data_IF_260767855563
#
_entry.id   IF_260767855563
#
_cell.length_a   1.000
_cell.length_b   1.000
_cell.length_c   1.000
_cell.angle_alpha   90.00
_cell.angle_beta   90.00
_cell.angle_gamma   90.00
#
_symmetry.space_group_name_H-M   'P 1'
#
loop_
_entity.id
_entity.type
_entity.pdbx_description
1 polymer ?
#
# COMPACT_ATOMS: atom_id res chain seq x y z
N UNK A 1 -26.20 2.00 -12.27
CA UNK A 1 -26.34 2.99 -13.43
C UNK A 1 -25.24 2.74 -13.78
N UNK A 2 -24.61 1.59 -15.17
CA UNK A 2 -24.27 1.54 -16.10
C UNK A 2 -23.14 2.35 -16.48
N UNK A 3 -21.91 2.08 -16.59
CA UNK A 3 -20.43 3.10 -16.85
C UNK A 3 -20.62 4.23 -17.65
N UNK A 4 -21.53 3.81 -19.15
CA UNK A 4 -21.76 4.59 -20.22
C UNK A 4 -22.58 5.97 -19.39
N UNK A 5 -23.22 5.55 -18.42
CA UNK A 5 -23.99 7.09 -18.02
C UNK A 5 -22.90 8.13 -17.11
N UNK A 6 -22.11 7.62 -16.35
CA UNK A 6 -21.33 8.73 -15.41
C UNK A 6 -19.73 8.47 -16.36
N UNK A 7 -19.69 7.86 -16.77
CA UNK A 7 -17.84 7.97 -17.15
C UNK A 7 -17.40 9.19 -17.43
N UNK A 8 -18.00 10.03 -17.92
CA UNK A 8 -18.04 11.40 -18.81
C UNK A 8 -18.30 12.60 -18.00
N UNK A 9 -19.00 11.89 -17.15
CA UNK A 9 -19.20 13.15 -15.86
C UNK A 9 -17.90 13.83 -15.05
N UNK A 10 -18.22 15.39 -15.08
CA UNK A 10 -17.26 15.92 -14.02
C UNK A 10 -17.06 15.45 -13.25
N UNK A 11 -16.34 15.77 -12.39
CA UNK A 11 -15.43 15.02 -11.19
C UNK A 11 -16.64 15.44 -9.49
N UNK A 12 -16.98 16.48 -9.85
CA UNK A 12 -17.82 17.39 -8.50
C UNK A 12 -19.63 16.41 -9.22
N UNK A 13 -19.68 15.91 -10.06
CA UNK A 13 -20.58 15.27 -10.14
C UNK A 13 -20.88 13.80 -10.00
N UNK A 14 -19.91 13.40 -10.53
CA UNK A 14 -19.56 11.98 -10.29
C UNK A 14 -19.23 11.84 -8.43
N UNK A 15 -18.66 12.50 -7.42
CA UNK A 15 -18.60 12.33 -6.50
C UNK A 15 -19.95 12.25 -5.83
N UNK A 16 -21.08 13.04 -6.61
CA UNK A 16 -22.79 12.72 -5.46
C UNK A 16 -23.08 11.32 -5.61
N UNK A 17 -22.53 10.45 -6.83
CA UNK A 17 -22.84 9.44 -6.43
C UNK A 17 -22.71 8.61 -5.63
N UNK A 18 -23.43 7.51 -5.51
CA UNK A 18 -23.38 5.93 -4.57
C UNK A 18 -22.72 5.21 -4.93
N UNK A 19 -21.36 4.96 -4.39
CA UNK A 19 -20.67 3.47 -4.33
C UNK A 19 -21.33 2.22 -4.96
N UNK A 20 -22.42 2.01 -4.43
CA UNK A 20 -23.02 0.97 -4.73
C UNK A 20 -23.93 1.16 -6.41
N UNK A 21 -24.19 2.25 -6.48
CA UNK A 21 -24.49 2.50 -7.60
C UNK A 21 -23.99 2.81 -9.01
N UNK A 22 -22.29 2.14 -9.29
CA UNK A 22 -21.67 2.86 -9.67
C UNK A 22 -21.51 1.43 -11.11
N UNK A 23 -22.25 0.48 -10.66
CA UNK A 23 -22.55 -0.54 -11.93
C UNK A 23 -21.27 -1.17 -12.62
N UNK A 24 -19.97 -1.48 -11.88
CA UNK A 24 -18.88 -1.74 -12.18
C UNK A 24 -18.58 -3.14 -11.55
N UNK A 25 -18.41 -4.04 -12.56
CA UNK A 25 -17.46 -5.41 -12.52
C UNK A 25 -16.12 -5.79 -12.45
N UNK A 26 -15.99 -7.20 -12.11
CA UNK A 26 -14.67 -7.54 -12.42
C UNK A 26 -14.39 -8.07 -14.07
N UNK A 27 -15.63 -8.61 -13.70
CA UNK A 27 -15.81 -9.01 -15.66
C UNK A 27 -15.98 -7.67 -16.87
N UNK A 28 -15.01 -8.12 -17.66
CA UNK A 28 -14.92 -6.90 -18.60
C UNK A 28 -13.86 -5.67 -18.66
N UNK A 29 -13.63 -5.84 -16.74
CA UNK A 29 -12.51 -4.96 -16.43
C UNK A 29 -11.50 -4.94 -16.70
N UNK A 30 -10.18 -4.43 -16.42
CA UNK A 30 -8.69 -4.92 -16.42
C UNK A 30 -8.35 -6.12 -15.51
N UNK A 31 -9.05 -5.98 -14.48
CA UNK A 31 -9.05 -6.40 -13.23
C UNK A 31 -9.29 -8.71 -13.69
N UNK A 32 -10.18 -8.73 -14.63
CA UNK A 32 -10.63 -10.04 -14.63
C UNK A 32 -9.12 -10.82 -15.68
N UNK A 33 -8.30 -9.21 -16.59
CA UNK A 33 -6.67 -10.60 -16.99
C UNK A 33 -5.73 -10.26 -15.65
N UNK A 34 -6.18 -9.63 -14.78
CA UNK A 34 -5.20 -9.79 -13.93
C UNK A 34 -5.52 -10.54 -12.71
N UNK A 35 -6.47 -11.18 -12.83
CA UNK A 35 -7.16 -12.62 -11.55
C UNK A 35 -6.85 -13.07 -12.34
N UNK A 36 -7.24 -13.40 -13.91
CA UNK A 36 -6.74 -14.92 -14.51
C UNK A 36 -5.06 -15.13 -14.72
N UNK A 37 -4.14 -13.75 -14.72
CA UNK A 37 -3.06 -14.22 -14.88
C UNK A 37 -2.71 -14.95 -13.20
N UNK A 38 -3.11 -14.24 -11.91
CA UNK A 38 -3.07 -14.62 -10.76
C UNK A 38 -3.01 -16.38 -10.89
N UNK A 39 -4.36 -16.57 -11.04
CA UNK A 39 -4.39 -18.19 -11.32
C UNK A 39 -3.62 -18.98 -11.92
N UNK A 40 -3.50 -18.46 -13.02
CA UNK A 40 -2.62 -19.46 -13.92
C UNK A 40 -1.11 -19.32 -12.99
N UNK A 41 -0.83 -18.36 -12.27
CA UNK A 41 0.85 -18.67 -11.44
C UNK A 41 -0.05 -19.70 -10.43
N UNK A 42 -1.11 -19.70 -9.81
CA UNK A 42 -1.48 -20.63 -9.08
C UNK A 42 -1.44 -21.97 -9.20
N UNK A 43 -1.70 -22.36 -10.48
CA UNK A 43 -2.06 -23.50 -11.34
C UNK A 43 -0.84 -23.67 -11.74
N UNK A 44 0.33 -23.42 -11.73
CA UNK A 44 1.68 -23.84 -12.74
C UNK A 44 1.98 -24.00 -11.06
N UNK A 45 1.80 -23.54 -10.00
CA UNK A 45 2.72 -24.09 -8.87
C UNK A 45 1.76 -25.28 -7.96
N UNK A 46 1.03 -25.88 -8.92
CA UNK A 46 0.30 -26.57 -8.48
C UNK A 46 -1.06 -26.98 -7.23
N UNK A 47 -1.32 -25.73 -6.83
CA UNK A 47 -2.64 -25.71 -6.39
C UNK A 47 -4.06 -25.07 -6.80
N UNK A 48 -4.17 -26.37 -8.14
CA UNK A 48 -5.21 -26.03 -8.14
C UNK A 48 -6.49 -26.46 -7.82
N UNK A 49 -6.30 -26.80 -6.16
CA UNK A 49 -7.75 -27.07 -5.60
C UNK A 49 -7.65 -25.82 -4.44
N UNK A 50 -7.23 -24.78 -4.69
CA UNK A 50 -7.01 -23.24 -4.12
C UNK A 50 -8.07 -22.69 -5.54
N UNK A 51 -8.75 -22.01 -4.91
CA UNK A 51 -9.71 -21.23 -5.90
C UNK A 51 -9.92 -20.15 -5.13
N UNK A 52 -9.97 -18.84 -4.58
CA UNK A 52 -9.78 -17.90 -3.75
C UNK A 52 -11.28 -17.10 -4.83
N UNK A 53 -12.36 -16.90 -4.04
CA UNK A 53 -13.38 -15.80 -4.54
C UNK A 53 -12.84 -14.22 -4.65
N UNK A 54 -12.92 -13.64 -5.62
CA UNK A 54 -13.19 -12.22 -5.60
C UNK A 54 -14.05 -11.64 -5.53
N UNK A 55 -14.00 -9.94 -5.29
CA UNK A 55 -15.57 -9.21 -5.09
C UNK A 55 -14.72 -7.60 -4.79
N UNK A 56 -15.70 -6.58 -5.15
CA UNK A 56 -15.09 -5.46 -5.17
C UNK A 56 -15.79 -4.85 -4.46
N UNK A 57 -14.76 -3.99 -3.59
CA UNK A 57 -14.98 -3.44 -1.93
C UNK A 57 -14.62 -2.07 -2.20
N UNK A 58 -14.13 -1.37 -0.94
CA UNK A 58 -13.97 -0.21 -0.96
C UNK A 58 -12.14 0.03 -0.73
N UNK A 59 -11.19 -1.03 -0.35
CA UNK A 59 -10.27 -1.32 -0.11
C UNK A 59 -9.47 -2.40 -0.28
N UNK A 60 -8.37 -2.87 -0.78
CA UNK A 60 -7.71 -4.13 -0.84
C UNK A 60 -7.94 -4.52 0.72
N UNK A 61 -8.03 -6.07 0.49
CA UNK A 61 -8.14 -7.37 2.20
C UNK A 61 -8.06 -8.27 2.09
N UNK A 62 -8.03 -9.24 2.44
CA UNK A 62 -8.86 -10.57 2.92
C UNK A 62 -8.68 -10.95 4.28
N UNK A 63 -10.44 -11.14 4.45
CA UNK A 63 -10.86 -11.51 5.92
C UNK A 63 -10.21 -12.36 6.35
N UNK A 64 -10.37 -12.67 7.70
CA UNK A 64 -10.29 -13.26 8.67
C UNK A 64 -11.47 -14.91 8.12
N UNK A 65 -10.60 -15.96 8.18
CA UNK A 65 -11.11 -17.38 8.03
C UNK A 65 -12.30 -17.29 6.17
N UNK A 66 -12.20 -16.15 5.57
CA UNK A 66 -12.20 -16.14 4.48
C UNK A 66 -10.83 -16.42 3.18
N UNK A 67 -11.49 -17.65 2.49
CA UNK A 67 -10.38 -17.97 1.38
C UNK A 67 -10.58 -17.03 0.44
N UNK A 68 -10.83 -15.50 0.25
CA UNK A 68 -11.10 -14.82 -1.09
C UNK A 68 -10.43 -13.42 -0.45
N UNK A 69 -10.66 -12.14 -1.62
CA UNK A 69 -10.11 -11.14 -1.85
C UNK A 69 -11.18 -9.83 -2.32
N UNK A 70 -10.95 -9.21 -1.30
CA UNK A 70 -11.92 -7.56 -1.66
C UNK A 70 -10.52 -6.99 -2.54
N UNK A 71 -11.31 -6.32 -3.63
CA UNK A 71 -10.30 -5.36 -4.19
C UNK A 71 -11.23 -4.31 -4.47
N UNK A 72 -10.69 -2.89 -4.44
CA UNK A 72 -10.87 -1.83 -4.59
C UNK A 72 -11.89 -1.51 -5.80
N UNK A 73 -12.83 -0.88 -5.60
CA UNK A 73 -13.95 -0.54 -6.77
C UNK A 73 -13.40 0.41 -7.87
N UNK A 74 -12.60 0.95 -7.41
CA UNK A 74 -11.94 1.90 -8.36
C UNK A 74 -11.19 1.14 -9.69
N UNK A 75 -10.12 -0.08 -9.41
CA UNK A 75 -9.56 -0.46 -10.14
C UNK A 75 -10.75 -1.10 -11.58
N UNK A 76 -11.84 -0.83 -10.94
CA UNK A 76 -12.66 -1.74 -12.28
C UNK A 76 -13.01 -0.97 -13.50
N UNK A 77 -12.55 0.22 -13.30
CA UNK A 77 -12.79 1.57 -14.26
C UNK A 77 -12.01 2.57 -14.74
N UNK A 78 -11.74 2.56 -15.63
CA UNK A 78 -10.10 4.14 -15.79
C UNK A 78 -10.86 5.04 -15.17
N UNK A 79 -11.91 5.54 -15.70
CA UNK A 79 -12.44 7.07 -14.71
C UNK A 79 -12.87 7.10 -13.20
N UNK A 80 -13.07 5.66 -12.77
CA UNK A 80 -12.72 5.66 -11.62
C UNK A 80 -11.30 5.78 -11.03
N UNK A 81 -10.37 4.99 -11.75
CA UNK A 81 -8.82 5.15 -11.74
C UNK A 81 -8.11 6.70 -11.75
N UNK A 82 -8.77 7.24 -12.65
CA UNK A 82 -8.42 8.77 -12.44
C UNK A 82 -9.45 9.61 -11.22
N UNK A 83 -10.37 9.61 -10.74
CA UNK A 83 -11.10 10.05 -9.72
C UNK A 83 -10.08 9.64 -8.18
N UNK A 84 -9.97 8.41 -7.95
CA UNK A 84 -8.45 8.12 -6.98
C UNK A 84 -7.25 8.87 -7.38
N UNK A 85 -6.84 8.99 -8.30
CA UNK A 85 -6.01 9.72 -8.29
C UNK A 85 -5.80 11.32 -7.96
N UNK A 86 -6.87 11.83 -8.74
CA UNK A 86 -6.80 13.19 -8.45
C UNK A 86 -7.65 13.64 -6.30
N UNK A 87 -7.76 12.17 -6.27
CA UNK A 87 -8.34 12.83 -4.87
C UNK A 87 -7.41 12.23 -4.10
N UNK A 88 -6.82 11.18 -4.10
CA UNK A 88 -5.62 10.37 -3.22
C UNK A 88 -3.87 10.59 -4.03
N UNK A 89 -4.02 11.43 -4.81
CA UNK A 89 -2.63 11.48 -5.58
C UNK A 89 -1.71 10.04 -6.02
N UNK A 90 -2.75 9.06 -6.13
CA UNK A 90 -1.95 8.02 -6.81
C UNK A 90 -3.37 7.03 -7.36
N UNK A 91 -2.92 5.54 -7.19
CA UNK A 91 -4.17 4.67 -7.79
C UNK A 91 -3.31 3.49 -6.99
N UNK A 92 -4.04 3.20 -6.00
CA UNK A 92 -3.31 1.74 -5.36
C UNK A 92 -3.62 0.15 -6.18
N UNK A 93 -2.73 -0.49 -6.86
CA UNK A 93 -2.52 -1.76 -7.50
C UNK A 93 -3.35 -0.97 -9.14
N UNK A 94 -3.01 0.09 -9.60
CA UNK A 94 -3.39 0.83 -10.58
C UNK A 94 -2.36 0.27 -12.26
N UNK A 95 -1.35 -0.51 -12.11
CA UNK A 95 -0.41 -0.94 -13.04
C UNK A 95 -0.57 -2.32 -12.88
N UNK A 96 -0.36 -2.98 -13.97
CA UNK A 96 -0.91 -4.28 -14.25
C UNK A 96 0.35 -4.84 -13.04
N UNK A 97 1.72 -4.67 -12.78
CA UNK A 97 2.70 -5.00 -11.93
C UNK A 97 2.94 -5.27 -10.40
N UNK A 98 2.10 -3.62 -10.59
CA UNK A 98 1.30 -3.17 -8.93
C UNK A 98 0.31 -3.89 -8.32
N UNK A 99 -0.58 -3.97 -9.52
CA UNK A 99 -2.19 -5.08 -9.25
C UNK A 99 -1.65 -6.61 -8.81
N UNK A 100 -0.62 -7.04 -9.84
CA UNK A 100 -0.05 -8.25 -9.49
C UNK A 100 0.27 -8.50 -8.44
N UNK A 101 0.86 -7.60 -7.51
CA UNK A 101 2.01 -7.05 -6.68
C UNK A 101 0.96 -7.48 -5.19
N UNK A 102 0.18 -6.98 -5.49
CA UNK A 102 -1.05 -6.79 -4.25
C UNK A 102 -1.62 -8.02 -4.28
N UNK A 103 -2.36 -8.44 -5.68
CA UNK A 103 -2.88 -9.63 -5.43
C UNK A 103 -2.35 -11.37 -5.31
N UNK A 104 -1.44 -11.25 -5.21
CA UNK A 104 -0.06 -12.49 -4.74
C UNK A 104 -0.07 -12.24 -2.92
N UNK A 105 -0.34 -10.61 -2.27
CA UNK A 105 -0.13 -11.05 -1.33
C UNK A 105 -1.52 -11.26 -0.66
N UNK A 106 -2.56 -10.61 -0.62
CA UNK A 106 -3.90 -10.90 -0.50
C UNK A 106 -4.12 -12.46 -1.03
N UNK A 107 -3.64 -12.98 -1.73
CA UNK A 107 -3.62 -14.76 -1.95
C UNK A 107 -3.19 -15.33 -1.15
N UNK A 108 -1.97 -14.92 -0.26
CA UNK A 108 -1.42 -15.43 0.86
C UNK A 108 -2.07 -15.23 2.16
N UNK A 109 -2.62 -14.46 2.05
CA UNK A 109 -3.63 -14.26 3.36
C UNK A 109 -5.46 -15.48 2.94
N UNK A 110 -5.33 -15.22 2.12
CA UNK A 110 -6.56 -16.44 0.86
C UNK A 110 -6.36 -17.74 1.20
N UNK A 111 -5.11 -17.96 0.98
CA UNK A 111 -4.40 -19.47 1.21
C UNK A 111 -4.27 -20.15 2.42
N UNK A 112 -4.33 -18.87 3.46
CA UNK A 112 -4.12 -19.27 5.20
C UNK A 112 -4.90 -19.49 5.78
N UNK A 113 -6.27 -18.77 5.00
CA UNK A 113 -7.47 -18.50 5.68
C UNK A 113 -8.00 -20.65 4.94
N UNK A 114 -8.28 -20.70 3.49
CA UNK A 114 -8.66 -22.02 2.93
C UNK A 114 -8.30 -23.00 3.91
N UNK A 115 -7.03 -23.47 4.18
CA UNK A 115 -6.06 -24.35 4.77
C UNK A 115 -6.41 -24.27 6.15
N UNK A 116 -6.56 -22.67 7.16
CA UNK A 116 -6.12 -23.00 8.32
C UNK A 116 -4.25 -23.34 8.69
N UNK A 117 -3.89 -22.78 7.86
CA UNK A 117 -2.83 -22.75 7.94
C UNK A 117 -1.88 -21.82 9.37
N UNK A 118 -2.44 -21.10 9.64
CA UNK A 118 -2.38 -20.44 11.13
C UNK A 118 -2.19 -20.84 12.19
N UNK A 119 -3.14 -21.86 12.36
CA UNK A 119 -3.11 -23.09 13.11
C UNK A 119 -1.84 -24.03 13.52
N UNK A 120 -1.20 -23.92 11.85
CA UNK A 120 0.40 -24.66 11.87
C UNK A 120 1.18 -24.26 12.41
N UNK A 121 1.64 -25.32 13.82
CA UNK A 121 3.01 -24.92 15.13
C UNK A 121 4.31 -24.40 13.97
N UNK A 122 4.22 -25.40 12.94
CA UNK A 122 5.84 -24.66 12.21
C UNK A 122 5.40 -23.42 11.92
N UNK A 123 4.73 -23.48 11.47
CA UNK A 123 4.81 -21.84 10.62
C UNK A 123 4.56 -20.59 12.15
N UNK A 124 3.80 -21.34 12.99
CA UNK A 124 3.84 -20.18 14.27
C UNK A 124 5.28 -20.11 15.05
N UNK A 125 6.00 -20.97 14.58
CA UNK A 125 7.34 -20.84 15.22
C UNK A 125 8.71 -19.92 13.96
N UNK A 126 8.08 -19.98 12.75
CA UNK A 126 8.95 -19.34 11.80
C UNK A 126 8.69 -17.67 11.58
N UNK A 127 6.71 -17.65 11.55
CA UNK A 127 6.44 -16.25 11.41
C UNK A 127 6.23 -15.44 12.59
N UNK A 128 5.72 -16.53 13.48
CA UNK A 128 5.33 -15.89 15.16
C UNK A 128 3.87 -16.20 14.97
N UNK A 129 3.15 -15.75 15.65
CA UNK A 129 1.63 -16.67 16.27
C UNK A 129 0.94 -15.23 15.46
N UNK A 130 -0.57 -15.70 15.33
CA UNK A 130 -1.32 -14.41 14.22
C UNK A 130 -2.21 -14.20 15.40
N UNK A 131 -2.46 -14.23 16.45
CA UNK A 131 -3.52 -13.72 17.42
C UNK A 131 -2.31 -12.55 18.31
N UNK A 132 -1.63 -12.17 17.70
CA UNK A 132 -0.96 -10.98 18.12
C UNK A 132 -1.83 -9.81 17.93
N UNK A 133 -2.05 -9.06 18.08
CA UNK A 133 -3.02 -7.79 18.04
C UNK A 133 -2.23 -7.00 16.84
N UNK A 134 -2.88 -6.55 15.34
CA UNK A 134 -2.00 -5.82 14.89
C UNK A 134 -1.64 -4.50 15.11
N UNK A 135 -0.18 -4.15 15.30
CA UNK A 135 0.30 -3.11 15.94
C UNK A 135 -0.31 -2.11 15.34
N UNK A 136 -0.76 -0.83 16.08
CA UNK A 136 -1.23 0.38 15.47
C UNK A 136 -0.01 0.53 14.30
N UNK A 137 1.37 0.93 14.42
CA UNK A 137 2.48 1.09 14.24
C UNK A 137 3.59 0.42 14.63
N UNK A 138 4.15 0.08 13.13
CA UNK A 138 5.54 -0.54 13.33
C UNK A 138 6.86 0.00 12.81
N UNK A 139 8.37 -0.27 13.54
CA UNK A 139 9.30 0.76 12.82
C UNK A 139 9.96 -0.59 12.39
N UNK A 140 9.86 -0.76 10.76
CA UNK A 140 10.52 -1.68 10.09
C UNK A 140 12.51 -1.64 10.56
N UNK A 141 12.83 -2.71 10.74
CA UNK A 141 14.48 -2.58 10.71
C UNK A 141 14.80 -3.03 9.35
N UNK A 142 15.33 -2.09 8.58
CA UNK A 142 15.67 -1.90 7.12
C UNK A 142 16.75 -3.01 6.60
N UNK A 143 17.85 -3.34 7.48
CA UNK A 143 18.90 -4.51 7.29
C UNK A 143 18.48 -5.39 7.82
N UNK A 144 17.12 -5.80 8.68
CA UNK A 144 16.66 -7.10 8.74
C UNK A 144 16.59 -7.50 7.60
N UNK A 145 17.72 -9.07 7.48
CA UNK A 145 17.36 -9.98 6.51
C UNK A 145 16.32 -11.35 6.84
N UNK A 146 15.51 -11.21 8.06
CA UNK A 146 14.57 -12.22 8.41
C UNK A 146 13.62 -12.20 7.76
N UNK A 147 13.14 -11.31 7.12
CA UNK A 147 12.13 -10.85 6.16
C UNK A 147 12.51 -10.77 4.54
N UNK A 148 11.35 -11.16 3.97
CA UNK A 148 11.16 -11.34 1.97
C UNK A 148 10.95 -9.75 1.73
N UNK A 149 11.77 -9.04 0.86
CA UNK A 149 10.91 -7.56 0.22
C UNK A 149 10.15 -8.14 -0.94
N UNK A 150 8.82 -7.68 -0.54
CA UNK A 150 8.07 -7.59 -1.34
C UNK A 150 7.43 -6.48 -2.08
N UNK A 151 6.11 -6.50 -0.89
CA UNK A 151 5.76 -4.53 -0.56
C UNK A 151 6.46 -3.76 -0.07
N UNK A 152 6.30 -2.44 -0.52
CA UNK A 152 7.11 -1.35 0.09
C UNK A 152 7.73 -1.47 1.68
N UNK A 153 8.37 -0.84 1.99
CA UNK A 153 8.58 -0.32 3.64
C UNK A 153 7.97 -1.47 4.43
N UNK A 154 9.46 -2.56 3.95
CA UNK A 154 9.28 -3.49 5.09
C UNK A 154 7.79 -4.35 5.41
N UNK A 155 6.76 -4.39 5.13
CA UNK A 155 5.89 -4.12 5.26
C UNK A 155 5.76 -6.28 6.10
N UNK A 156 6.20 -7.14 5.31
CA UNK A 156 6.41 -8.24 6.18
C UNK A 156 7.24 -8.05 7.50
N UNK A 157 7.69 -7.17 8.31
CA UNK A 157 7.81 -6.74 9.31
C UNK A 157 6.79 -6.34 10.26
N UNK A 158 5.82 -5.65 9.89
CA UNK A 158 4.31 -5.20 10.26
C UNK A 158 3.64 -6.62 11.23
N UNK A 159 3.75 -7.29 11.19
CA UNK A 159 2.85 -8.34 11.73
C UNK A 159 3.58 -10.03 11.17
N UNK A 160 3.02 -10.94 11.96
CA UNK A 160 3.01 -12.26 11.66
C UNK A 160 2.55 -13.30 10.14
N UNK A 161 1.39 -12.29 10.46
CA UNK A 161 0.18 -12.94 9.04
C UNK A 161 0.74 -11.95 7.61
N UNK A 162 1.41 -10.55 8.04
CA UNK A 162 1.58 -10.05 6.70
C UNK A 162 3.27 -10.53 6.14
N UNK A 163 4.00 -11.24 7.27
CA UNK A 163 4.72 -11.68 7.29
C UNK A 163 5.36 -13.11 5.90
N UNK A 164 3.99 -14.09 6.25
CA UNK A 164 3.77 -14.97 5.93
C UNK A 164 2.87 -14.66 4.54
N UNK A 165 2.21 -13.54 4.19
CA UNK A 165 1.55 -13.35 3.01
C UNK A 165 2.50 -12.30 1.69
N UNK A 166 3.68 -11.91 2.27
CA UNK A 166 4.37 -11.67 1.91
C UNK A 166 5.67 -12.49 1.21
N UNK A 167 5.82 -13.19 2.08
CA UNK A 167 6.73 -14.63 1.26
C UNK A 167 5.90 -15.36 0.87
N UNK A 168 4.33 -16.17 1.11
CA UNK A 168 3.54 -16.32 -0.10
C UNK A 168 3.88 -15.27 -1.65
N UNK A 169 3.83 -14.26 -1.77
CA UNK A 169 4.09 -13.58 -2.67
C UNK A 169 5.11 -13.73 -3.53
N UNK A 170 6.16 -13.47 -2.99
CA UNK A 170 7.81 -14.10 -3.51
C UNK A 170 8.17 -15.03 -3.97
N UNK A 171 7.50 -16.26 -3.47
CA UNK A 171 7.41 -17.60 -3.60
C UNK A 171 6.71 -17.86 -4.79
N UNK A 172 5.69 -17.40 -4.56
CA UNK A 172 4.41 -17.44 -6.00
C UNK A 172 5.02 -16.96 -7.24
N UNK A 173 5.64 -15.28 -7.28
CA UNK A 173 5.85 -15.16 -8.44
C UNK A 173 6.75 -15.69 -9.14
N UNK A 174 6.76 -15.80 -10.50
CA UNK A 174 7.26 -16.58 -11.40
C UNK A 174 8.59 -16.34 -12.11
N UNK A 175 8.85 -14.86 -11.83
CA UNK A 175 9.95 -14.46 -12.20
C UNK A 175 10.78 -13.97 -11.33
N UNK A 176 10.33 -14.77 -9.64
CA UNK A 176 11.05 -14.63 -8.30
C UNK A 176 12.45 -15.89 -8.43
N UNK A 177 13.76 -15.29 -8.50
CA UNK A 177 14.53 -16.75 -8.49
C UNK A 177 15.05 -16.56 -6.89
N UNK A 178 13.99 -16.95 -5.90
CA UNK A 178 14.31 -16.61 -4.62
C UNK A 178 15.24 -17.42 -3.72
N UNK A 179 15.37 -18.45 -4.35
CA UNK A 179 16.82 -19.47 -4.02
C UNK A 179 17.89 -18.58 -4.06
N UNK A 180 17.99 -18.07 -5.21
CA UNK A 180 19.01 -17.28 -5.31
C UNK A 180 19.15 -16.24 -4.32
N UNK A 181 18.71 -15.04 -4.78
CA UNK A 181 18.08 -13.57 -4.39
C UNK A 181 18.08 -13.96 -2.42
N UNK A 182 17.84 -14.96 -2.09
CA UNK A 182 17.73 -14.89 -0.39
C UNK A 182 19.15 -15.98 0.33
N UNK A 183 19.89 -16.38 -0.68
CA UNK A 183 20.71 -17.58 0.20
C UNK A 183 21.09 -16.95 1.32
N UNK A 184 21.89 -16.28 1.44
CA UNK A 184 22.59 -15.75 2.46
C UNK A 184 21.43 -15.04 3.34
N UNK A 185 20.21 -15.19 3.16
CA UNK A 185 19.42 -14.78 4.27
C UNK A 185 18.79 -15.51 4.97
N UNK A 186 17.95 -15.24 6.57
CA UNK A 186 17.83 -16.25 7.37
C UNK A 186 16.11 -16.33 6.62
N UNK A 187 15.71 -15.15 6.00
CA UNK A 187 14.14 -15.31 5.78
C UNK A 187 14.29 -16.67 4.80
N UNK A 188 15.63 -16.75 3.95
CA UNK A 188 15.20 -18.26 3.18
C UNK A 188 14.25 -19.63 3.96
N UNK A 189 14.85 -19.90 5.03
CA UNK A 189 13.83 -20.83 5.83
C UNK A 189 12.55 -20.78 5.43
N UNK A 190 12.21 -19.59 5.59
CA UNK A 190 10.71 -19.37 5.25
C UNK A 190 10.18 -19.38 3.99
N UNK A 191 11.33 -19.42 3.20
CA UNK A 191 10.90 -19.89 1.66
C UNK A 191 10.72 -20.69 1.33
N UNK A 192 11.54 -21.54 2.28
CA UNK A 192 12.05 -23.58 1.68
C UNK A 192 10.73 -23.79 2.68
N UNK A 193 10.14 -23.41 3.38
CA UNK A 193 8.98 -23.84 4.15
C UNK A 193 8.05 -23.74 3.53
N UNK A 194 7.43 -22.22 2.86
CA UNK A 194 6.63 -22.34 2.00
C UNK A 194 6.56 -23.16 1.01
N UNK A 195 7.58 -23.49 0.18
CA UNK A 195 7.67 -24.04 -0.55
C UNK A 195 7.23 -25.60 -0.54
N UNK A 196 8.12 -25.82 0.86
CA UNK A 196 7.07 -27.23 1.12
C UNK A 196 5.89 -27.29 1.60
N UNK A 197 5.26 -26.55 1.88
CA UNK A 197 4.02 -25.86 2.88
C UNK A 197 2.89 -26.31 1.48
N UNK A 198 3.33 -25.80 0.40
CA UNK A 198 1.56 -25.53 -0.54
C UNK A 198 2.66 -26.45 -1.65
N UNK A 199 3.17 -27.38 -1.36
CA UNK A 199 3.53 -28.65 -1.92
C UNK A 199 2.87 -29.63 -1.21
N UNK A 200 2.55 -30.12 -0.41
CA UNK A 200 1.68 -30.47 1.08
C UNK A 200 0.64 -30.58 0.79
N UNK A 201 0.20 -29.13 0.52
CA UNK A 201 -1.58 -28.38 0.19
C UNK A 201 -2.16 -28.34 -0.90
N UNK A 202 -0.86 -29.05 -2.08
CA UNK A 202 -1.37 -28.31 -3.76
C UNK A 202 -2.65 -29.80 -3.97
N UNK A 203 -2.51 -30.58 -3.80
CA UNK A 203 -3.21 -31.85 -3.95
C UNK A 203 -4.74 -32.09 -2.66
N UNK A 204 -5.11 -31.17 -1.58
CA UNK A 204 -5.90 -30.98 -0.20
C UNK A 204 -6.93 -30.41 -0.95
N UNK A 205 -7.91 -30.40 -0.43
CA UNK A 205 -9.32 -29.40 -1.02
C UNK A 205 -9.06 -28.53 0.02
N UNK A 206 -9.58 -27.28 -0.23
CA UNK A 206 -9.78 -26.31 0.68
C UNK A 206 -10.71 -27.20 2.49
N UNK A 207 -10.05 -26.87 3.25
CA UNK A 207 -10.51 -26.76 4.66
C UNK A 207 -12.01 -25.57 4.48
N UNK A 208 -11.84 -24.70 4.47
CA UNK A 208 -12.53 -23.52 4.44
C UNK A 208 -13.10 -23.21 2.75
N UNK A 209 -14.39 -23.52 2.60
CA UNK A 209 -14.98 -23.07 1.48
C UNK A 209 -16.02 -21.75 1.42
N UNK A 210 -16.21 -20.64 2.71
CA UNK A 210 -17.11 -20.20 2.75
C UNK A 210 -16.86 -18.84 1.59
N UNK A 211 -17.71 -18.10 0.96
CA UNK A 211 -17.80 -17.52 0.06
C UNK A 211 -18.20 -15.71 0.63
N UNK A 212 -18.15 -15.46 2.17
CA UNK A 212 -18.89 -14.38 1.88
C UNK A 212 -18.13 -13.38 2.17
N UNK A 213 -18.73 -12.23 1.16
CA UNK A 213 -18.12 -10.66 1.24
C UNK A 213 -18.20 -10.04 1.95
N UNK A 214 -17.23 -9.50 2.46
CA UNK A 214 -16.99 -8.28 3.56
C UNK A 214 -17.06 -7.24 2.76
N UNK A 215 -17.75 -5.88 3.64
CA UNK A 215 -18.50 -4.70 2.31
C UNK A 215 -18.65 -4.70 0.84
N UNK A 216 -19.05 -5.69 0.41
CA UNK A 216 -18.97 -5.83 -1.00
C UNK A 216 -19.65 -4.57 -1.59
N UNK A 217 -19.40 -3.97 -2.87
CA UNK A 217 -19.70 -3.05 -3.55
C UNK A 217 -21.04 -2.34 -3.50
N UNK A 218 -22.29 -3.67 -3.49
CA UNK A 218 -23.67 -3.40 -3.56
C UNK A 218 -24.15 -3.27 -1.89
N UNK A 219 -23.27 -3.31 -0.55
CA UNK A 219 -23.31 -2.64 0.42
C UNK A 219 -22.67 -1.18 0.95
N UNK A 220 -21.94 -0.61 -0.10
CA UNK A 220 -21.32 0.60 0.32
C UNK A 220 -22.53 1.79 -0.06
N UNK A 221 -23.37 1.94 0.68
CA UNK A 221 -24.06 3.13 0.61
C UNK A 221 -23.77 4.53 0.54
N UNK A 222 -22.79 5.02 0.97
CA UNK A 222 -21.94 6.34 0.90
C UNK A 222 -21.90 6.81 -0.64
N UNK A 223 -22.03 8.11 -0.52
CA UNK A 223 -21.66 8.74 -2.24
C UNK A 223 -19.89 8.59 -2.01
N UNK A 224 -19.27 8.77 -3.31
CA UNK A 224 -17.61 8.91 -3.57
C UNK A 224 -17.43 10.17 -3.07
N UNK A 225 -18.07 11.24 -2.35
CA UNK A 225 -17.77 12.02 -1.94
C UNK A 225 -17.23 12.08 -0.42
N UNK A 226 -18.23 11.00 -0.10
CA UNK A 226 -18.33 10.87 1.76
C UNK A 226 -17.26 9.07 1.73
N UNK A 227 -16.62 9.16 1.08
CA UNK A 227 -15.91 7.86 1.21
C UNK A 227 -14.19 8.32 0.85
N UNK A 228 -14.45 9.15 0.02
CA UNK A 228 -13.01 10.18 -0.05
C UNK A 228 -12.77 10.92 0.84
N UNK A 229 -13.69 11.73 1.58
CA UNK A 229 -13.62 12.17 2.80
C UNK A 229 -13.24 11.66 4.02
N UNK A 230 -13.93 10.59 4.04
CA UNK A 230 -13.78 9.24 5.01
C UNK A 230 -11.92 8.89 5.08
N UNK A 231 -11.48 8.71 3.74
CA UNK A 231 -10.18 8.34 3.20
C UNK A 231 -9.31 9.32 3.26
N UNK A 232 -9.48 10.58 3.52
CA UNK A 232 -8.64 11.96 3.28
C UNK A 232 -8.62 12.33 4.78
N UNK A 233 -9.62 11.71 5.66
CA UNK A 233 -9.80 12.23 7.44
C UNK A 233 -8.49 11.17 7.75
N UNK A 234 -8.63 10.00 7.74
CA UNK A 234 -7.79 9.19 7.74
C UNK A 234 -6.72 8.86 7.64
N UNK A 235 -6.04 9.19 6.24
CA UNK A 235 -4.82 9.28 5.81
C UNK A 235 -4.60 10.77 5.88
N UNK A 236 -5.00 11.67 6.27
CA UNK A 236 -4.55 12.95 6.31
C UNK A 236 -3.98 13.90 7.81
N UNK A 237 -3.18 14.59 7.35
CA UNK A 237 -2.30 15.00 8.81
C UNK A 237 -3.04 16.17 9.08
N UNK A 238 -3.22 15.85 10.47
CA UNK A 238 -3.67 17.25 11.40
C UNK A 238 -2.30 17.40 12.32
N UNK A 239 -1.20 17.82 12.09
CA UNK A 239 -0.31 19.13 13.47
C UNK A 239 0.32 20.01 12.77
N UNK A 240 0.68 20.80 13.49
CA UNK A 240 1.50 21.36 13.29
C UNK A 240 3.26 21.78 13.35
N UNK A 241 4.16 22.08 13.14
CA UNK A 241 5.48 22.81 12.80
C UNK A 241 6.69 21.81 13.43
N UNK A 242 6.44 20.53 13.32
CA UNK A 242 7.73 19.74 14.33
C UNK A 242 8.81 19.67 13.22
N UNK A 243 8.56 20.16 11.90
CA UNK A 243 9.72 20.46 10.81
C UNK A 243 10.20 21.63 10.90
N UNK A 244 10.20 22.86 11.46
CA UNK A 244 10.54 24.29 11.75
C UNK A 244 12.31 24.01 12.03
N UNK A 245 12.77 23.25 12.99
CA UNK A 245 13.95 23.59 13.02
C UNK A 245 14.87 22.41 11.97
N UNK A 246 14.46 21.71 11.46
CA UNK A 246 15.04 20.93 10.24
C UNK A 246 14.82 21.57 9.14
N UNK A 247 13.63 22.70 8.87
CA UNK A 247 13.67 23.82 7.56
C UNK A 247 14.61 24.99 7.83
N UNK A 248 15.11 25.07 9.19
CA UNK A 248 15.84 26.12 9.45
C UNK A 248 17.34 25.57 9.38
N UNK A 249 17.23 24.53 9.43
CA UNK A 249 18.79 23.39 8.94
C UNK A 249 19.44 23.17 7.74
N UNK A 250 18.01 23.38 6.87
CA UNK A 250 18.42 23.00 5.71
C UNK A 250 18.47 24.15 4.37
N UNK A 251 17.32 24.99 4.68
CA UNK A 251 17.28 26.76 4.48
C UNK A 251 17.85 27.66 5.30
N UNK A 252 18.23 28.96 5.02
CA UNK A 252 18.58 29.78 5.62
C UNK A 252 17.44 31.33 5.32
N UNK A 253 17.19 32.17 6.75
CA UNK A 253 16.71 33.43 6.49
C UNK A 253 17.89 34.14 6.45
N UNK A 254 19.19 34.87 6.91
CA UNK A 254 19.95 35.08 7.03
C UNK A 254 19.98 36.27 5.63
N UNK A 255 20.41 37.33 5.62
CA UNK A 255 20.68 38.46 4.85
C UNK A 255 21.50 38.05 3.23
N UNK A 256 22.19 37.33 3.47
CA UNK A 256 23.71 36.71 2.83
C UNK A 256 22.84 35.89 1.56
N UNK A 257 21.64 35.23 1.89
CA UNK A 257 21.39 34.53 0.84
C UNK A 257 19.94 35.20 0.66
N UNK A 258 19.48 36.55 0.80
CA UNK A 258 18.34 37.12 0.06
C UNK A 258 18.20 36.85 -1.37
N UNK A 259 19.38 36.68 -2.06
CA UNK A 259 19.29 36.54 -3.69
C UNK A 259 18.84 35.40 -4.35
N UNK A 260 18.76 34.37 -3.04
CA UNK A 260 18.54 32.76 -3.33
C UNK A 260 17.40 32.41 -3.43
N UNK A 261 17.42 31.24 -4.19
CA UNK A 261 15.49 31.17 -4.42
C UNK A 261 15.13 30.59 -2.84
N UNK A 262 13.59 31.04 -3.03
CA UNK A 262 13.00 30.57 -1.78
C UNK A 262 12.69 29.17 -1.91
N UNK A 263 12.49 28.60 -0.22
CA UNK A 263 12.64 27.50 -0.20
C UNK A 263 11.38 26.76 -0.53
N UNK A 264 9.98 27.94 -0.33
CA UNK A 264 8.88 26.94 -0.33
C UNK A 264 8.56 26.79 -2.35
N UNK A 265 9.57 27.82 -3.01
CA UNK A 265 9.51 27.52 -4.42
C UNK A 265 10.17 26.10 -5.08
N UNK A 266 11.63 25.91 -4.41
CA UNK A 266 12.12 24.62 -4.51
C UNK A 266 11.31 23.26 -4.01
N UNK A 267 10.72 23.50 -2.54
CA UNK A 267 10.00 22.44 -2.69
C UNK A 267 9.08 22.24 -3.31
N UNK A 268 8.03 23.00 -3.75
CA UNK A 268 7.25 23.00 -4.91
C UNK A 268 7.92 22.51 -6.26
N UNK A 269 8.56 22.48 -6.48
CA UNK A 269 9.65 22.30 -7.88
C UNK A 269 9.63 20.79 -7.42
N UNK A 270 10.46 20.28 -6.63
CA UNK A 270 11.01 18.61 -6.15
C UNK A 270 9.63 17.78 -5.73
N UNK A 271 8.60 18.72 -5.58
CA UNK A 271 7.32 17.85 -4.72
C UNK A 271 7.24 16.51 -5.57
N UNK A 272 7.07 16.60 -6.64
CA UNK A 272 6.36 15.12 -7.32
C UNK A 272 7.04 14.19 -7.12
N UNK A 273 8.75 14.69 -7.96
CA UNK A 273 9.14 13.49 -7.36
C UNK A 273 9.75 12.87 -5.93
N UNK A 274 9.95 13.98 -4.83
CA UNK A 274 10.04 13.44 -3.51
C UNK A 274 9.24 12.85 -2.49
N UNK A 275 8.32 13.07 -3.39
CA UNK A 275 6.59 12.56 -2.35
C UNK A 275 6.81 11.24 -3.16
N UNK A 276 6.91 10.24 -4.63
CA UNK A 276 6.63 9.47 -4.35
C UNK A 276 8.10 8.47 -4.36
N UNK A 277 9.21 9.50 -4.16
CA UNK A 277 9.96 8.43 -3.82
C UNK A 277 9.86 7.86 -2.01
N UNK A 278 9.91 9.00 -1.67
CA UNK A 278 9.52 9.19 -0.11
C UNK A 278 7.65 7.72 -0.15
N UNK A 279 7.53 7.91 -0.81
CA UNK A 279 6.23 6.69 -0.30
C UNK A 279 6.44 5.28 -0.78
N UNK A 280 7.30 5.02 -1.94
CA UNK A 280 8.03 4.10 -2.57
C UNK A 280 9.12 3.30 -0.72
N UNK A 281 9.48 4.01 -0.04
CA UNK A 281 10.34 3.68 1.14
C UNK A 281 10.11 3.85 2.25
N UNK A 282 8.97 4.50 2.08
CA UNK A 282 8.09 4.76 3.64
C UNK A 282 6.66 3.51 3.58
N UNK A 283 6.08 3.67 2.30
CA UNK A 283 5.00 2.65 2.54
C UNK A 283 3.63 3.34 2.79
N UNK A 284 3.97 4.77 2.85
CA UNK A 284 3.32 5.84 3.47
C UNK A 284 2.35 6.13 2.18
N UNK A 285 0.99 6.36 2.10
CA UNK A 285 0.12 7.03 0.66
C UNK A 285 0.85 8.58 0.20
N UNK A 286 0.65 9.04 -1.03
CA UNK A 286 1.34 9.75 -1.36
C UNK A 286 0.20 10.65 -1.07
N UNK A 287 -1.06 11.17 -1.02
CA UNK A 287 -1.36 12.00 -0.11
C UNK A 287 -0.97 12.04 1.44
N UNK A 288 -0.74 11.66 1.93
CA UNK A 288 -0.23 11.99 3.57
C UNK A 288 1.24 12.72 3.67
N UNK A 289 2.10 12.58 2.70
CA UNK A 289 3.11 12.83 2.64
C UNK A 289 2.87 14.12 1.97
N UNK A 290 2.22 14.15 0.98
CA UNK A 290 1.99 15.33 -0.04
C UNK A 290 1.01 16.41 1.34
N UNK A 291 0.24 16.06 2.09
CA UNK A 291 0.05 17.05 3.00
C UNK A 291 1.67 17.61 4.08
N UNK A 292 1.87 16.77 4.51
CA UNK A 292 3.51 17.06 5.38
C UNK A 292 4.25 18.43 4.00
N UNK A 293 4.22 17.86 3.07
CA UNK A 293 4.98 18.58 2.33
C UNK A 293 4.38 20.14 1.82
N UNK A 294 2.84 20.25 2.07
CA UNK A 294 2.13 21.63 1.69
C UNK A 294 2.53 22.53 2.92
N UNK A 295 2.27 21.28 4.24
CA UNK A 295 2.73 22.37 5.73
C UNK A 295 4.05 22.97 5.22
N UNK A 296 5.62 22.03 4.98
CA UNK A 296 6.48 22.79 4.81
C UNK A 296 6.73 24.19 4.06
N UNK A 297 5.70 23.52 2.69
CA UNK A 297 6.01 24.93 2.26
C UNK A 297 4.87 26.15 2.42
N UNK A 298 4.14 26.35 3.12
CA UNK A 298 3.53 27.24 4.01
C UNK A 298 4.41 27.69 5.13
N UNK A 299 5.42 26.68 5.86
CA UNK A 299 6.25 27.26 7.40
C UNK A 299 6.86 27.82 6.13
N UNK A 300 8.10 27.29 5.20
CA UNK A 300 8.56 28.05 4.59
C UNK A 300 8.28 29.52 4.43
N UNK A 301 7.77 30.11 3.47
CA UNK A 301 7.10 31.37 3.23
C UNK A 301 7.02 31.78 4.66
N UNK A 302 6.52 31.52 5.43
CA UNK A 302 6.16 32.22 6.93
C UNK A 302 7.85 32.63 7.88
N UNK A 303 8.64 31.81 7.71
CA UNK A 303 9.86 32.22 7.60
C UNK A 303 10.73 32.66 6.85
N UNK A 304 9.98 33.27 5.45
CA UNK A 304 11.00 33.66 4.68
C UNK A 304 12.23 32.84 4.24
N UNK A 305 12.61 31.71 4.35
CA UNK A 305 13.17 30.43 3.98
C UNK A 305 13.95 30.55 2.43
N UNK A 306 15.42 30.37 2.20
CA UNK A 306 15.96 30.03 1.29
C UNK A 306 16.83 29.16 0.78
N UNK A 307 17.32 28.97 -0.12
CA UNK A 307 18.03 27.86 -0.29
C UNK A 307 19.89 28.71 0.21
N UNK A 308 20.77 27.53 1.04
CA UNK A 308 22.05 27.51 0.80
C UNK A 308 22.71 26.91 0.28
N UNK A 309 22.43 26.21 -0.27
CA UNK A 309 23.74 25.27 -1.38
C UNK A 309 22.51 25.43 -2.68
N UNK A 310 23.22 24.37 -3.64
CA UNK A 310 22.69 24.22 -5.35
C UNK A 310 21.03 23.45 -5.06
N UNK A 311 20.33 23.42 -5.47
CA UNK A 311 19.66 22.70 -5.93
C UNK A 311 19.03 21.47 -5.83
N UNK A 312 20.42 20.76 -6.23
CA UNK A 312 20.97 19.44 -5.91
C UNK A 312 21.11 18.91 -4.97
N UNK A 313 22.56 19.52 -4.43
CA UNK A 313 22.54 19.07 -2.63
C UNK A 313 21.79 19.52 -1.83
N UNK A 314 20.54 20.49 -2.31
CA UNK A 314 19.69 20.90 -1.13
C UNK A 314 18.08 19.38 -1.27
N UNK A 315 18.59 18.48 -2.74
CA UNK A 315 16.83 17.92 -3.06
C UNK A 315 17.39 16.35 -1.93
N UNK A 316 18.75 15.83 -2.52
CA UNK A 316 19.20 14.92 -1.27
C UNK A 316 19.35 14.97 0.02
N UNK A 317 19.85 15.97 0.34
CA UNK A 317 18.98 16.15 1.96
C UNK A 317 17.47 16.31 2.26
N UNK A 318 17.42 17.52 1.63
CA UNK A 318 15.23 17.47 1.82
C UNK A 318 14.63 15.90 1.37
N UNK A 319 15.30 15.09 0.34
CA UNK A 319 14.38 13.73 0.74
C UNK A 319 15.19 12.87 1.80
N UNK A 320 16.54 12.69 2.50
CA UNK A 320 16.63 12.45 3.89
C UNK A 320 16.03 13.16 5.03
N UNK A 321 15.78 14.53 5.16
CA UNK A 321 14.62 14.98 5.85
C UNK A 321 13.53 14.76 5.97
N UNK A 322 12.70 14.30 4.52
CA UNK A 322 11.73 14.22 4.61
C UNK A 322 11.27 12.64 5.18
N UNK A 323 11.96 11.86 4.72
CA UNK A 323 11.80 10.70 4.75
C UNK A 323 12.01 10.50 6.56
N UNK A 324 12.84 11.33 7.09
CA UNK A 324 13.12 11.10 8.37
C UNK A 324 12.13 11.99 9.40
N UNK A 325 11.53 12.98 8.69
CA UNK A 325 9.92 13.50 9.32
C UNK A 325 9.03 12.78 9.01
N UNK A 326 8.55 12.28 7.81
CA UNK A 326 7.45 11.00 8.20
C UNK A 326 7.59 9.90 8.55
N UNK A 327 8.26 9.69 8.88
CA UNK A 327 9.03 8.34 9.46
C UNK A 327 8.97 9.37 11.12
N UNK A 328 9.07 10.49 11.81
CA UNK A 328 9.17 10.73 13.00
C UNK A 328 7.89 11.40 13.35
N UNK A 329 7.38 11.65 12.09
CA UNK A 329 5.94 11.83 12.45
C UNK A 329 4.89 10.73 12.94
N UNK A 330 4.99 9.51 12.11
CA UNK A 330 4.93 8.56 13.12
C UNK A 330 5.01 8.01 14.19
N UNK A 331 6.33 8.31 14.75
CA UNK A 331 7.21 8.12 16.15
C UNK A 331 6.28 8.97 17.17
N UNK A 332 5.76 9.67 16.76
CA UNK A 332 5.54 11.18 17.56
C UNK A 332 4.65 11.22 18.35
N UNK A 333 3.41 10.25 18.73
CA UNK A 333 2.68 9.53 19.40
C UNK A 333 1.12 9.97 19.51
N UNK A 334 0.69 10.70 18.12
CA UNK A 334 -0.77 10.64 18.21
C UNK A 334 -0.87 10.89 15.83
N UNK A 335 -0.99 9.47 15.69
CA UNK A 335 -1.43 9.11 14.57
C UNK A 335 -0.50 8.84 13.11
N UNK A 336 -0.46 7.78 12.09
CA UNK A 336 -1.34 6.52 12.43
C UNK A 336 -0.63 6.25 10.52
N UNK A 337 -0.06 4.88 10.91
CA UNK A 337 0.07 4.47 9.67
C UNK A 337 -1.17 3.24 10.12
N UNK A 338 -2.18 3.69 9.06
CA UNK A 338 -3.35 2.52 8.67
C UNK A 338 -2.79 1.48 8.79
N UNK A 339 -3.04 0.36 8.99
CA UNK A 339 -3.35 -1.32 8.63
C UNK A 339 -5.00 -1.53 8.58
#
# INVERSE_FOLDING_TARGET
MPPDVWASWPDDKLLDLRIHQLGVTIEGSALQDRIAALQAELEARGLTSFVPHFWLSGEWFSPDGVPGVAIPFYLAHPRLERLERAQMLEVEGGTPDWCLKILRHEAGHAVDNAYKLRLRRRRQQLFGPSYLEYPNYYTPKPYSKSFVLHLDSWYAQSHPDEDFAETFAVWLNPVSDWRTRYIEWPALKKLEYMDALMTDIASKPMLVTSRRKLEPLHALRQTLRAHYERKRRHYGVEHPHFYDRDLRRLFSAAPEFSANMKAARFIARVRKDVRRMVSAWTGEYQYTIDQVLESMITRSKEMNLRLKHSEDSTKSDFLVMLTVQTMNYLHSGRHRVAL
#
